data_IF_750951524523
#
_entry.id   IF_750951524523
#
_cell.length_a   1.000
_cell.length_b   1.000
_cell.length_c   1.000
_cell.angle_alpha   90.00
_cell.angle_beta   90.00
_cell.angle_gamma   90.00
#
_symmetry.space_group_name_H-M   'P 1'
#
loop_
_entity.id
_entity.type
_entity.pdbx_description
1 polymer ?
#
# COMPACT_ATOMS: atom_id res chain seq x y z
N UNK A 1 -3.81 60.08 -34.22
CA UNK A 1 -2.76 59.41 -33.82
C UNK A 1 -2.77 58.76 -32.61
N UNK A 2 -3.52 58.91 -31.91
CA UNK A 2 -3.99 58.73 -29.97
C UNK A 2 -4.12 57.45 -29.75
N UNK A 3 -5.49 57.45 -30.77
CA UNK A 3 -6.32 55.92 -30.59
C UNK A 3 -5.73 54.66 -31.22
N UNK A 4 -4.03 55.02 -31.79
CA UNK A 4 -3.81 53.45 -31.41
C UNK A 4 -3.02 53.43 -30.39
N UNK A 5 -2.78 54.51 -29.66
CA UNK A 5 -1.87 54.14 -28.21
C UNK A 5 -3.37 53.22 -26.88
N UNK A 6 -4.32 53.30 -27.23
CA UNK A 6 -5.18 52.64 -26.25
C UNK A 6 -5.13 51.24 -26.98
N UNK A 7 -5.25 51.03 -27.75
CA UNK A 7 -5.17 49.38 -28.22
C UNK A 7 -4.28 48.24 -28.00
N UNK A 8 -2.60 49.30 -27.21
CA UNK A 8 -1.74 48.85 -27.05
C UNK A 8 -1.43 48.66 -25.16
N UNK A 9 -3.13 49.16 -24.84
CA UNK A 9 -2.87 49.13 -23.48
C UNK A 9 -4.14 48.60 -22.78
N UNK A 10 -4.47 47.42 -23.65
CA UNK A 10 -5.62 46.39 -22.85
C UNK A 10 -4.64 45.58 -22.04
N UNK A 11 -4.77 45.90 -20.47
CA UNK A 11 -4.67 45.27 -19.68
C UNK A 11 -5.33 43.71 -19.15
N UNK A 12 -5.22 42.63 -19.76
CA UNK A 12 -5.09 41.54 -19.69
C UNK A 12 -5.87 41.14 -17.94
N UNK A 13 -6.44 40.18 -17.64
CA UNK A 13 -7.19 40.80 -16.86
C UNK A 13 -6.57 38.71 -15.57
N UNK A 14 -5.63 39.30 -14.31
CA UNK A 14 -5.57 38.04 -13.42
C UNK A 14 -5.04 36.75 -13.91
N UNK A 15 -4.13 36.25 -14.53
CA UNK A 15 -3.68 35.12 -14.88
C UNK A 15 -2.55 34.69 -13.91
N UNK A 16 -2.65 35.10 -12.50
CA UNK A 16 -1.87 35.13 -11.20
C UNK A 16 -2.52 34.92 -10.17
N UNK A 17 -3.52 34.07 -9.65
CA UNK A 17 -3.66 33.24 -8.56
C UNK A 17 -3.13 31.95 -8.44
N UNK A 18 -1.91 32.11 -8.39
CA UNK A 18 -1.12 31.15 -7.75
C UNK A 18 -1.14 31.18 -5.99
N UNK A 19 -1.49 29.95 -5.78
CA UNK A 19 -1.11 29.74 -4.23
C UNK A 19 0.06 30.09 -3.60
N UNK A 20 0.85 30.46 -4.20
CA UNK A 20 2.11 31.13 -4.18
C UNK A 20 2.24 32.47 -3.18
N UNK A 21 1.08 33.36 -3.56
CA UNK A 21 1.22 34.45 -3.48
C UNK A 21 0.09 34.33 -1.79
N UNK A 22 -0.61 33.20 -1.48
CA UNK A 22 -0.91 32.55 0.33
C UNK A 22 0.15 32.07 0.50
N UNK A 23 1.29 31.11 0.16
CA UNK A 23 1.88 30.45 0.72
C UNK A 23 3.54 30.77 1.49
N UNK A 24 3.25 32.10 1.79
CA UNK A 24 4.53 32.68 2.58
C UNK A 24 4.36 32.25 4.30
N UNK A 25 4.77 31.89 4.88
CA UNK A 25 4.67 31.71 6.01
C UNK A 25 4.44 32.87 6.88
N UNK A 26 3.08 32.77 7.11
CA UNK A 26 2.79 33.85 8.18
C UNK A 26 1.33 33.40 9.28
N UNK A 27 1.25 33.35 10.74
CA UNK A 27 -0.03 32.59 10.75
C UNK A 27 -0.86 33.26 10.40
N UNK A 28 -2.14 32.55 9.92
CA UNK A 28 -3.41 32.75 9.45
C UNK A 28 -3.95 33.75 10.24
N UNK A 29 -4.08 34.87 10.40
CA UNK A 29 -4.77 35.92 10.74
C UNK A 29 -6.64 35.87 10.12
N UNK A 30 -7.22 35.54 11.21
CA UNK A 30 -8.42 35.37 10.14
C UNK A 30 -9.21 36.88 9.61
N UNK A 31 -9.98 36.89 9.07
CA UNK A 31 -9.74 38.59 8.44
C UNK A 31 -11.57 39.01 9.62
N UNK A 32 -11.61 37.85 9.93
CA UNK A 32 -12.54 38.76 10.84
C UNK A 32 -12.24 39.36 11.95
N UNK A 33 -12.81 40.27 12.50
CA UNK A 33 -12.60 41.13 13.38
C UNK A 33 -13.08 40.52 14.80
N UNK A 34 -14.44 39.69 14.57
CA UNK A 34 -14.87 38.92 15.82
C UNK A 34 -14.11 37.65 16.42
N UNK A 35 -13.39 36.94 15.17
CA UNK A 35 -12.59 35.58 15.52
C UNK A 35 -11.36 36.32 16.22
N UNK A 36 -10.55 37.50 15.50
CA UNK A 36 -9.36 38.16 16.20
C UNK A 36 -10.04 38.83 17.61
N UNK A 37 -11.11 39.21 17.99
CA UNK A 37 -11.26 39.80 19.31
C UNK A 37 -11.21 38.44 19.95
N UNK A 38 -11.88 37.44 19.74
CA UNK A 38 -12.34 36.06 20.48
C UNK A 38 -11.34 35.21 20.73
N UNK A 39 -9.69 35.32 19.99
CA UNK A 39 -8.50 34.69 20.32
C UNK A 39 -7.70 36.02 21.51
N UNK A 40 -8.08 36.97 20.84
CA UNK A 40 -7.04 38.22 22.19
C UNK A 40 -7.89 37.77 23.59
N UNK A 41 -9.37 38.03 23.79
CA UNK A 41 -9.97 37.66 24.78
C UNK A 41 -9.33 36.23 25.81
N UNK A 42 -8.85 35.13 24.69
CA UNK A 42 -9.02 34.35 25.26
C UNK A 42 -7.35 34.20 25.38
N UNK A 43 -6.32 34.24 24.76
CA UNK A 43 -5.17 34.37 25.41
C UNK A 43 -4.98 35.46 26.97
N UNK A 44 -5.55 36.67 26.67
CA UNK A 44 -5.38 37.44 27.56
C UNK A 44 -5.97 36.60 29.16
N UNK A 45 -6.90 35.89 28.50
CA UNK A 45 -7.67 35.20 29.63
C UNK A 45 -6.48 33.73 30.20
N UNK A 46 -5.59 33.86 29.30
CA UNK A 46 -4.71 33.10 30.21
C UNK A 46 -4.59 31.24 29.49
N UNK A 47 -5.49 31.41 28.67
CA UNK A 47 -5.80 30.49 27.00
C UNK A 47 -4.16 29.87 26.78
N UNK A 48 -4.00 28.78 27.15
CA UNK A 48 -2.52 28.08 26.60
C UNK A 48 -3.84 26.94 25.90
N UNK A 49 -3.67 26.40 24.90
CA UNK A 49 -3.80 25.74 24.06
C UNK A 49 -3.75 24.39 24.84
N UNK A 50 -3.86 23.40 25.77
CA UNK A 50 -3.38 21.90 26.09
C UNK A 50 -2.37 21.73 25.45
N UNK A 51 -1.03 21.77 25.86
CA UNK A 51 -0.54 20.62 25.09
C UNK A 51 -1.02 19.46 24.55
N UNK A 52 -1.03 19.74 23.34
CA UNK A 52 -1.60 17.77 23.19
C UNK A 52 -0.87 16.60 23.62
N UNK A 53 -1.44 15.47 24.49
CA UNK A 53 -0.45 14.89 25.50
C UNK A 53 -0.68 13.91 24.44
N UNK A 54 0.27 14.05 23.48
CA UNK A 54 0.91 13.10 22.66
C UNK A 54 1.86 11.60 22.71
N UNK A 55 1.99 11.78 23.71
CA UNK A 55 2.64 10.76 24.72
C UNK A 55 2.11 10.70 26.15
N UNK A 56 1.45 9.54 26.50
CA UNK A 56 1.32 9.10 27.72
C UNK A 56 0.36 8.19 27.76
N UNK A 57 -1.10 8.30 27.06
CA UNK A 57 -1.99 7.39 27.12
C UNK A 57 -1.71 7.09 25.96
N UNK A 58 -1.57 5.78 26.08
CA UNK A 58 -1.61 4.30 24.93
C UNK A 58 -2.73 4.63 24.10
N UNK A 59 -2.35 3.90 22.80
CA UNK A 59 -3.15 4.13 21.56
C UNK A 59 -4.69 4.35 22.09
N UNK A 60 -5.87 5.35 21.38
CA UNK A 60 -6.58 5.74 21.88
C UNK A 60 -8.06 4.42 21.49
N UNK A 61 -8.36 4.00 22.25
CA UNK A 61 -9.40 2.74 21.78
C UNK A 61 -10.32 2.74 20.43
N UNK A 62 -10.00 4.80 19.81
CA UNK A 62 -10.78 4.56 18.80
C UNK A 62 -9.98 4.56 17.30
N UNK A 63 -8.51 3.87 17.72
CA UNK A 63 -7.31 4.48 16.14
C UNK A 63 -7.95 3.93 14.75
N UNK A 64 -9.51 2.85 14.86
CA UNK A 64 -10.01 2.64 13.38
C UNK A 64 -9.74 2.02 13.06
N UNK A 65 -8.60 1.64 12.81
CA UNK A 65 -7.54 0.37 12.30
C UNK A 65 -7.76 -1.66 12.55
N UNK A 66 -7.87 -0.98 13.90
CA UNK A 66 -8.26 -2.17 15.09
C UNK A 66 -9.49 -2.30 15.27
N UNK A 67 -10.33 -3.22 15.05
CA UNK A 67 -12.15 -3.08 14.79
C UNK A 67 -12.33 -4.07 16.13
N UNK A 68 -12.83 -3.92 17.38
CA UNK A 68 -13.43 -5.13 17.85
C UNK A 68 -14.77 -5.12 17.28
N UNK A 69 -14.73 -7.05 17.31
CA UNK A 69 -15.77 -7.63 16.47
C UNK A 69 -16.14 -9.14 16.92
N UNK A 70 -17.26 -9.21 17.18
CA UNK A 70 -17.51 -11.21 17.48
C UNK A 70 -17.15 -11.73 16.23
N UNK A 71 -15.75 -13.01 16.43
CA UNK A 71 -15.70 -13.67 15.87
C UNK A 71 -15.72 -15.04 16.37
N UNK A 72 -16.16 -15.96 15.70
CA UNK A 72 -16.84 -17.04 16.14
C UNK A 72 -16.90 -17.02 17.86
N UNK A 73 -18.22 -16.65 17.65
CA UNK A 73 -18.71 -16.13 19.03
C UNK A 73 -17.86 -15.48 20.43
N UNK A 74 -16.78 -15.21 19.91
CA UNK A 74 -15.81 -14.56 20.48
C UNK A 74 -15.29 -13.08 19.90
N UNK A 75 -15.16 -12.18 21.29
CA UNK A 75 -14.75 -10.60 21.24
C UNK A 75 -13.06 -10.92 21.13
N UNK A 76 -12.88 -9.92 19.28
CA UNK A 76 -11.79 -10.15 18.89
C UNK A 76 -11.30 -9.37 18.34
N UNK A 77 -10.14 -8.40 18.51
CA UNK A 77 -9.33 -7.53 17.30
C UNK A 77 -9.30 -7.60 16.16
N UNK A 78 -9.33 -7.20 15.43
CA UNK A 78 -9.85 -7.50 14.04
C UNK A 78 -9.04 -6.29 13.23
N UNK A 79 -7.85 -6.83 12.35
CA UNK A 79 -6.89 -6.23 11.70
C UNK A 79 -7.46 -6.25 10.55
N UNK A 80 -7.75 -5.19 9.58
CA UNK A 80 -7.46 -5.23 7.72
C UNK A 80 -6.69 -5.60 7.50
N UNK A 81 -6.38 -7.18 6.64
CA UNK A 81 -5.04 -7.17 5.56
C UNK A 81 -4.46 -6.04 4.88
N UNK A 82 -5.00 -5.14 4.89
CA UNK A 82 -4.52 -4.11 4.21
C UNK A 82 -3.96 -3.17 5.09
N UNK A 83 -4.23 -3.38 6.12
CA UNK A 83 -3.07 -2.50 7.12
C UNK A 83 -1.42 -3.26 7.25
N UNK A 84 -1.74 -4.79 7.06
CA UNK A 84 -0.67 -5.59 7.33
C UNK A 84 0.14 -5.51 6.07
N UNK A 85 -0.62 -5.31 4.75
CA UNK A 85 -0.19 -4.83 3.46
C UNK A 85 0.48 -3.84 2.89
N UNK A 86 -0.19 -2.43 3.70
CA UNK A 86 0.68 -1.39 3.50
C UNK A 86 1.95 -0.97 4.57
N UNK A 87 1.60 -1.57 5.79
CA UNK A 87 2.87 -2.00 6.65
C UNK A 87 3.94 -1.94 5.91
N UNK A 88 4.24 -3.09 5.57
CA UNK A 88 5.36 -3.84 4.63
C UNK A 88 5.50 -3.31 3.27
N UNK A 89 4.97 -2.01 2.92
CA UNK A 89 5.31 -1.36 1.92
C UNK A 89 5.65 -0.07 2.25
N UNK A 90 5.16 0.51 3.02
CA UNK A 90 5.51 1.85 4.02
C UNK A 90 5.29 2.16 5.06
N UNK A 91 6.42 1.46 5.71
CA UNK A 91 6.21 1.10 7.64
C UNK A 91 5.34 1.87 8.29
N UNK A 92 6.49 3.38 7.93
CA UNK A 92 5.89 4.94 8.49
C UNK A 92 4.69 5.40 8.54
N UNK A 93 4.08 5.68 6.97
CA UNK A 93 2.87 6.01 6.16
C UNK A 93 1.97 5.71 7.51
N UNK A 94 2.08 4.23 7.11
CA UNK A 94 1.23 3.58 7.99
C UNK A 94 0.82 3.48 9.33
N UNK A 95 1.74 3.45 10.07
CA UNK A 95 1.63 3.10 11.48
C UNK A 95 1.16 4.84 12.10
N UNK A 96 2.00 6.03 11.29
CA UNK A 96 1.23 7.27 11.65
C UNK A 96 -0.36 7.46 11.21
N UNK A 97 -0.74 6.84 9.73
CA UNK A 97 -2.11 6.80 9.63
C UNK A 97 -2.43 6.09 10.48
N UNK A 98 -2.52 4.94 10.79
CA UNK A 98 -3.29 4.42 12.02
C UNK A 98 -3.45 4.90 13.21
N UNK A 99 -2.24 5.74 13.47
CA UNK A 99 -2.38 6.57 14.64
C UNK A 99 -3.02 7.81 14.17
N UNK A 100 -3.75 8.44 13.62
CA UNK A 100 -4.48 9.55 13.38
C UNK A 100 -3.38 10.42 12.35
N UNK A 101 -2.05 10.19 12.58
CA UNK A 101 -1.25 11.53 12.02
C UNK A 101 -1.55 11.61 10.57
N UNK A 102 -2.19 12.92 10.25
CA UNK A 102 -1.79 13.22 8.49
C UNK A 102 -0.82 13.37 8.32
N UNK A 103 0.25 13.19 7.13
CA UNK A 103 1.27 13.44 7.20
C UNK A 103 1.12 14.37 5.69
N UNK A 104 0.86 15.45 5.98
CA UNK A 104 0.53 16.62 4.71
C UNK A 104 1.38 15.64 3.15
N UNK A 105 0.73 15.77 2.14
CA UNK A 105 1.28 15.12 0.80
C UNK A 105 1.96 16.51 0.36
N UNK A 106 3.41 16.21 -0.11
CA UNK A 106 3.69 17.37 -0.33
C UNK A 106 3.09 17.91 -1.70
N UNK A 107 2.64 19.54 -2.07
CA UNK A 107 2.44 19.87 -2.99
C UNK A 107 3.01 19.49 -4.52
N UNK A 108 1.85 18.28 -5.28
CA UNK A 108 2.18 18.55 -7.04
C UNK A 108 2.35 19.66 -7.11
N UNK A 109 3.96 19.50 -7.29
CA UNK A 109 4.35 20.82 -8.10
C UNK A 109 3.44 21.13 -9.66
N UNK A 110 2.87 21.93 -9.45
CA UNK A 110 2.21 22.91 -10.62
C UNK A 110 2.66 21.62 -12.33
N UNK A 111 1.64 21.31 -12.55
CA UNK A 111 1.78 20.54 -13.53
C UNK A 111 1.34 21.35 -15.09
N UNK A 112 2.67 21.79 -15.52
CA UNK A 112 2.56 22.58 -17.10
C UNK A 112 2.18 22.04 -17.94
N UNK A 113 1.62 22.22 -18.93
CA UNK A 113 1.27 21.11 -19.97
C UNK A 113 1.99 21.84 -20.89
N UNK A 114 3.03 20.95 -21.16
CA UNK A 114 4.07 20.63 -22.10
C UNK A 114 4.01 20.32 -23.35
N UNK A 115 4.81 20.76 -24.59
CA UNK A 115 4.85 19.94 -25.34
C UNK A 115 4.57 18.82 -25.74
N UNK A 116 4.94 17.77 -24.56
CA UNK A 116 5.14 16.56 -24.46
C UNK A 116 4.49 16.03 -23.23
N UNK A 117 4.07 14.53 -23.47
CA UNK A 117 3.54 14.12 -21.64
C UNK A 117 4.58 14.15 -20.96
N UNK A 118 4.05 14.36 -19.81
CA UNK A 118 4.64 13.76 -18.32
C UNK A 118 5.12 12.78 -18.66
N UNK A 119 6.38 12.51 -18.67
CA UNK A 119 7.29 10.99 -18.82
C UNK A 119 7.80 10.92 -17.32
N UNK A 120 7.33 11.65 -16.39
CA UNK A 120 7.58 11.39 -14.84
C UNK A 120 7.39 10.01 -14.92
N UNK A 121 8.34 9.03 -13.91
CA UNK A 121 8.06 7.02 -13.59
C UNK A 121 6.66 7.14 -13.20
N UNK A 122 6.08 8.19 -12.33
CA UNK A 122 4.72 7.77 -11.97
C UNK A 122 3.83 8.38 -12.72
N UNK A 123 3.91 9.23 -13.45
CA UNK A 123 2.65 9.76 -14.82
C UNK A 123 2.56 8.47 -16.11
N UNK A 124 4.12 7.92 -16.08
CA UNK A 124 4.07 7.02 -16.92
C UNK A 124 3.32 5.41 -16.86
N UNK A 125 3.45 5.09 -15.08
CA UNK A 125 2.81 4.35 -14.63
C UNK A 125 1.32 4.62 -14.50
N UNK A 126 0.53 5.79 -14.22
CA UNK A 126 -0.72 6.24 -14.12
C UNK A 126 -1.35 6.15 -15.66
N UNK A 127 -0.78 6.66 -16.58
CA UNK A 127 -1.36 6.20 -18.15
C UNK A 127 -1.64 4.98 -18.64
N UNK A 128 -0.51 3.66 -18.06
CA UNK A 128 -0.54 2.67 -18.40
C UNK A 128 -1.97 1.96 -17.09
N UNK A 129 -1.72 2.32 -16.03
CA UNK A 129 -2.87 1.93 -15.29
C UNK A 129 -4.43 2.78 -15.97
N UNK A 130 -4.51 3.67 -15.93
CA UNK A 130 -5.77 4.28 -16.96
C UNK A 130 -6.52 3.43 -17.85
N UNK A 131 -5.37 3.34 -18.80
CA UNK A 131 -5.35 2.24 -20.06
C UNK A 131 -6.10 0.77 -19.46
N UNK A 132 -5.06 0.32 -18.61
CA UNK A 132 -5.54 -0.87 -18.69
C UNK A 132 -6.88 -1.44 -17.14
N UNK A 133 -7.34 -0.41 -16.42
CA UNK A 133 -8.57 -0.29 -16.08
C UNK A 133 -9.97 0.15 -16.75
N UNK A 134 -9.39 0.55 -18.14
CA UNK A 134 -10.70 0.56 -19.12
C UNK A 134 -10.97 -0.52 -19.56
N UNK A 135 -9.77 -0.93 -20.01
CA UNK A 135 -9.59 -2.40 -21.35
C UNK A 135 -10.08 -3.37 -19.99
N UNK A 136 -9.68 -3.67 -18.94
CA UNK A 136 -10.15 -4.79 -17.98
C UNK A 136 -12.22 -4.66 -17.77
N UNK A 137 -12.43 -3.21 -17.57
CA UNK A 137 -14.03 -3.24 -17.77
C UNK A 137 -14.48 -3.04 -18.92
N UNK A 138 -13.94 -3.64 -20.27
CA UNK A 138 -14.55 -3.83 -21.17
C UNK A 138 -15.34 -3.11 -22.70
N UNK A 139 -14.33 -1.99 -22.13
CA UNK A 139 -14.25 -0.89 -23.13
C UNK A 139 -13.60 -1.00 -24.27
N UNK A 140 -14.40 -1.11 -25.38
CA UNK A 140 -13.33 -0.82 -26.58
C UNK A 140 -12.05 -0.50 -26.51
N UNK A 141 -10.72 -1.34 -27.27
CA UNK A 141 -9.61 -0.43 -27.56
C UNK A 141 -9.69 0.71 -28.33
N UNK A 142 -10.33 0.92 -29.37
CA UNK A 142 -10.51 2.03 -30.17
C UNK A 142 -11.01 3.01 -29.73
N UNK A 143 -12.21 3.01 -28.96
CA UNK A 143 -12.87 3.79 -27.80
C UNK A 143 -11.91 4.24 -27.25
N UNK A 144 -10.88 3.52 -26.48
CA UNK A 144 -9.94 4.13 -25.89
C UNK A 144 -9.18 4.98 -26.28
N UNK A 145 -8.34 4.70 -27.22
CA UNK A 145 -7.42 4.76 -28.95
C UNK A 145 -7.80 6.55 -28.81
N UNK A 146 -9.25 6.28 -29.47
CA UNK A 146 -9.76 7.57 -29.53
C UNK A 146 -9.85 8.96 -28.61
N UNK A 147 -10.28 8.43 -27.53
CA UNK A 147 -10.44 9.41 -26.38
C UNK A 147 -8.87 10.20 -26.33
N UNK A 148 -7.95 9.13 -26.02
CA UNK A 148 -6.63 9.37 -25.73
C UNK A 148 -5.83 10.12 -26.23
N UNK A 149 -6.64 10.16 -28.34
CA UNK A 149 -5.61 10.96 -29.17
C UNK A 149 -6.41 11.98 -29.18
N UNK A 150 -7.29 12.70 -28.43
CA UNK A 150 -8.01 13.96 -28.26
C UNK A 150 -7.47 14.62 -26.71
N UNK A 151 -6.89 13.61 -25.71
CA UNK A 151 -6.69 14.38 -24.51
C UNK A 151 -5.18 15.09 -24.48
N UNK A 152 -5.28 16.47 -23.99
CA UNK A 152 -4.14 17.58 -23.21
C UNK A 152 -3.30 16.68 -22.69
N UNK A 153 -3.35 15.93 -22.20
CA UNK A 153 -2.13 15.29 -21.10
C UNK A 153 -1.09 14.73 -21.99
N UNK A 154 -1.13 14.28 -22.99
CA UNK A 154 -0.32 13.70 -23.69
C UNK A 154 0.12 14.37 -25.12
N UNK A 155 0.20 15.88 -25.05
CA UNK A 155 0.50 17.22 -25.11
C UNK A 155 0.17 17.93 -26.58
N UNK A 156 0.42 18.65 -27.25
CA UNK A 156 -0.10 19.19 -28.30
C UNK A 156 -0.69 18.47 -29.14
N UNK A 157 -1.65 19.20 -30.31
CA UNK A 157 -2.06 18.19 -31.46
C UNK A 157 -0.80 18.06 -32.49
N UNK A 158 -1.24 16.92 -32.91
CA UNK A 158 0.49 16.24 -33.69
C UNK A 158 1.34 15.55 -32.92
N UNK A 159 0.84 15.98 -31.11
CA UNK A 159 2.10 14.74 -30.83
C UNK A 159 1.01 13.63 -30.01
N UNK A 160 0.32 14.26 -29.57
CA UNK A 160 -0.86 13.44 -28.60
C UNK A 160 -1.43 12.60 -29.75
N UNK A 161 -1.33 12.36 -30.62
CA UNK A 161 -1.97 11.34 -31.70
C UNK A 161 -1.27 9.61 -31.30
N UNK A 162 0.03 9.71 -30.84
CA UNK A 162 1.06 9.05 -30.94
C UNK A 162 1.61 8.90 -29.48
N UNK A 163 1.69 9.39 -29.02
CA UNK A 163 2.49 9.14 -27.79
C UNK A 163 1.59 8.43 -26.47
N UNK A 164 0.75 8.14 -26.50
CA UNK A 164 0.27 7.60 -25.65
C UNK A 164 0.20 5.85 -26.33
N UNK A 165 0.45 5.74 -27.56
CA UNK A 165 0.57 4.23 -28.28
C UNK A 165 1.49 3.35 -27.42
N UNK A 166 2.86 3.61 -26.84
CA UNK A 166 3.58 2.25 -26.03
C UNK A 166 2.60 2.15 -24.63
N UNK A 167 2.15 3.50 -24.10
CA UNK A 167 1.53 3.27 -22.25
C UNK A 167 -0.14 1.81 -22.85
N UNK A 168 -0.68 2.52 -23.97
CA UNK A 168 -2.08 1.70 -24.51
C UNK A 168 -1.44 0.36 -24.72
N UNK A 169 -0.54 0.07 -25.50
CA UNK A 169 -0.01 -1.13 -26.51
C UNK A 169 0.64 -2.31 -25.24
N UNK A 170 0.67 -1.85 -23.83
CA UNK A 170 1.59 -2.82 -22.63
C UNK A 170 0.34 -3.19 -22.49
N UNK A 171 -0.57 -1.94 -21.99
CA UNK A 171 -1.88 -2.24 -21.02
C UNK A 171 -2.84 -3.31 -22.14
N UNK A 172 -3.01 -2.91 -23.29
CA UNK A 172 -3.95 -4.01 -24.25
C UNK A 172 -3.29 -5.07 -24.29
N UNK A 173 -1.97 -5.70 -24.46
CA UNK A 173 -1.50 -6.78 -24.24
C UNK A 173 -1.84 -7.42 -22.63
N UNK A 174 -1.45 -6.92 -21.64
CA UNK A 174 -1.72 -7.18 -19.96
C UNK A 174 -3.76 -7.77 -20.13
N UNK A 175 -4.05 -6.82 -20.88
CA UNK A 175 -5.59 -6.93 -21.07
C UNK A 175 -6.16 -8.09 -21.33
N UNK A 176 -5.16 -8.15 -22.53
CA UNK A 176 -5.57 -9.74 -23.44
C UNK A 176 -5.66 -10.58 -22.43
N UNK A 177 -4.40 -11.11 -22.21
CA UNK A 177 -3.78 -12.14 -21.44
C UNK A 177 -4.52 -12.23 -20.18
N UNK A 178 -4.88 -11.35 -19.60
CA UNK A 178 -5.53 -11.17 -18.27
C UNK A 178 -6.83 -11.86 -18.88
N UNK A 179 -7.57 -11.80 -20.00
CA UNK A 179 -8.77 -12.55 -19.85
C UNK A 179 -8.71 -13.74 -20.66
N UNK A 180 -8.02 -14.02 -21.18
CA UNK A 180 -7.09 -15.26 -21.63
C UNK A 180 -7.41 -16.45 -20.37
N UNK A 181 -6.87 -15.63 -19.07
CA UNK A 181 -6.54 -16.25 -18.15
C UNK A 181 -8.14 -16.49 -16.94
N UNK A 182 -8.91 -15.33 -17.94
CA UNK A 182 -10.55 -15.59 -17.38
C UNK A 182 -11.02 -16.40 -17.78
N UNK A 183 -10.68 -16.88 -19.01
CA UNK A 183 -11.63 -18.05 -20.03
C UNK A 183 -12.40 -19.27 -19.47
N UNK A 184 -13.84 -18.94 -19.36
CA UNK A 184 -14.28 -20.11 -19.06
C UNK A 184 -14.54 -20.44 -17.04
N UNK A 185 -14.03 -18.95 -16.55
CA UNK A 185 -14.41 -18.95 -15.25
C UNK A 185 -15.30 -17.72 -15.01
N UNK A 186 -15.93 -18.10 -13.79
CA UNK A 186 -17.04 -17.31 -13.13
C UNK A 186 -16.60 -16.40 -11.86
N UNK A 187 -16.88 -15.45 -12.15
CA UNK A 187 -16.36 -14.27 -10.93
C UNK A 187 -17.54 -14.75 -9.63
N UNK A 188 -17.15 -14.69 -8.51
CA UNK A 188 -18.03 -15.52 -7.53
C UNK A 188 -18.44 -13.76 -6.90
N UNK A 189 -19.89 -13.86 -6.18
CA UNK A 189 -19.78 -12.58 -5.59
C UNK A 189 -19.06 -11.98 -4.00
N UNK A 190 -18.79 -10.84 -4.46
CA UNK A 190 -17.74 -9.94 -3.32
C UNK A 190 -18.08 -10.38 -1.29
N UNK A 191 -16.78 -10.79 -1.02
CA UNK A 191 -17.50 -11.24 0.09
C UNK A 191 -16.15 -11.01 1.21
N UNK A 192 -16.50 -10.94 2.20
CA UNK A 192 -15.35 -10.86 3.29
C UNK A 192 -15.38 -12.40 4.00
N UNK A 193 -14.22 -12.44 4.61
CA UNK A 193 -13.85 -14.02 5.69
C UNK A 193 -12.95 -13.16 7.00
N UNK A 194 -12.90 -13.58 7.88
CA UNK A 194 -11.86 -13.65 8.98
C UNK A 194 -11.22 -14.92 9.40
N UNK A 195 -10.08 -14.50 9.45
CA UNK A 195 -8.84 -15.71 9.65
C UNK A 195 -8.05 -15.03 10.80
N UNK A 196 -8.60 -16.31 12.13
CA UNK A 196 -7.75 -16.79 13.41
C UNK A 196 -6.53 -16.65 13.37
N UNK A 197 -5.46 -15.68 13.80
CA UNK A 197 -4.48 -15.65 13.91
C UNK A 197 -4.24 -16.72 15.62
N UNK A 198 -3.56 -17.77 15.01
CA UNK A 198 -3.24 -18.22 17.06
C UNK A 198 -2.08 -17.95 17.56
N UNK A 199 -1.98 -17.85 19.03
CA UNK A 199 -1.04 -17.04 19.53
C UNK A 199 -1.11 -15.78 19.26
N UNK A 200 -1.75 -14.74 18.84
CA UNK A 200 -1.08 -13.45 18.63
C UNK A 200 -2.38 -12.90 19.41
N UNK A 201 -2.42 -11.96 20.18
CA UNK A 201 -2.96 -10.78 21.43
C UNK A 201 -2.87 -9.45 20.67
N UNK A 202 -3.88 -8.38 20.94
CA UNK A 202 -3.88 -7.44 20.96
C UNK A 202 -4.35 -6.69 22.37
N UNK A 203 -3.80 -5.76 22.84
CA UNK A 203 -4.08 -5.32 24.00
C UNK A 203 -5.11 -3.66 23.25
N UNK A 204 -6.26 -4.02 23.65
CA UNK A 204 -7.18 -3.12 24.07
C UNK A 204 -7.58 -2.62 24.75
N UNK A 205 -7.45 -0.85 25.14
CA UNK A 205 -7.40 -0.45 26.47
C UNK A 205 -8.34 -0.41 27.32
N UNK A 206 -10.07 -0.70 26.65
CA UNK A 206 -11.45 -0.66 27.39
C UNK A 206 -11.34 -2.23 27.53
N UNK A 207 -11.21 -2.97 26.69
CA UNK A 207 -11.49 -4.58 26.61
C UNK A 207 -10.75 -5.33 27.01
N UNK A 208 -8.88 -5.20 27.43
CA UNK A 208 -8.65 -6.13 27.87
C UNK A 208 -7.53 -6.78 26.70
N UNK A 209 -6.43 -7.46 26.87
CA UNK A 209 -5.98 -8.95 26.12
C UNK A 209 -7.13 -9.29 25.19
N UNK A 210 -7.60 -8.99 23.85
CA UNK A 210 -8.31 -9.57 22.75
C UNK A 210 -7.21 -10.63 21.88
N UNK A 211 -7.67 -11.82 21.05
CA UNK A 211 -6.92 -12.49 20.66
C UNK A 211 -7.01 -11.17 19.24
N UNK A 212 -6.71 -12.18 18.11
CA UNK A 212 -6.47 -11.68 16.75
C UNK A 212 -7.03 -12.26 15.84
N UNK A 213 -7.93 -11.69 15.09
CA UNK A 213 -8.06 -11.96 13.16
C UNK A 213 -7.96 -10.72 12.47
N UNK A 214 -7.75 -11.57 11.08
CA UNK A 214 -7.90 -11.24 9.72
C UNK A 214 -8.86 -10.77 8.91
N UNK A 215 -9.21 -9.64 8.76
CA UNK A 215 -10.51 -9.30 8.00
C UNK A 215 -9.68 -9.30 6.59
N UNK A 216 -10.47 -9.93 5.80
CA UNK A 216 -9.65 -10.48 4.44
C UNK A 216 -11.11 -10.24 3.41
N UNK A 217 -10.87 -9.39 2.22
CA UNK A 217 -11.68 -9.40 1.20
C UNK A 217 -11.28 -10.49 0.24
N UNK A 218 -12.08 -11.17 -0.40
CA UNK A 218 -12.15 -12.32 -1.38
C UNK A 218 -13.28 -11.80 -2.10
N UNK A 219 -12.64 -10.92 -2.92
CA UNK A 219 -13.46 -10.07 -4.11
C UNK A 219 -12.40 -10.55 -5.48
N UNK A 220 -12.95 -11.05 -6.62
CA UNK A 220 -12.81 -11.28 -7.58
C UNK A 220 -11.99 -12.73 -7.99
N UNK A 221 -12.26 -13.54 -6.53
CA UNK A 221 -12.03 -14.91 -6.85
C UNK A 221 -12.99 -15.48 -7.89
N UNK A 222 -13.05 -16.74 -8.65
CA UNK A 222 -13.60 -16.70 -9.80
C UNK A 222 -13.76 -18.66 -9.60
N UNK A 223 -14.78 -19.32 -9.84
CA UNK A 223 -14.68 -20.71 -10.24
C UNK A 223 -15.16 -21.19 -11.34
N UNK A 224 -14.83 -22.57 -11.90
CA UNK A 224 -14.87 -23.29 -13.07
C UNK A 224 -15.50 -24.57 -12.70
N UNK A 225 -16.26 -24.78 -13.68
CA UNK A 225 -17.08 -26.38 -13.29
C UNK A 225 -16.28 -27.52 -13.44
N UNK A 226 -14.95 -27.46 -13.74
CA UNK A 226 -14.33 -28.87 -14.33
C UNK A 226 -13.25 -28.65 -12.87
N UNK A 227 -13.19 -27.39 -12.37
CA UNK A 227 -11.41 -27.17 -11.43
C UNK A 227 -12.09 -27.34 -10.19
N UNK A 228 -11.51 -28.26 -9.16
CA UNK A 228 -11.32 -28.13 -7.75
C UNK A 228 -11.21 -26.66 -6.95
N UNK A 229 -9.88 -26.39 -7.74
CA UNK A 229 -9.63 -24.74 -7.18
C UNK A 229 -10.17 -23.68 -7.78
N UNK A 230 -10.12 -22.72 -6.78
CA UNK A 230 -10.81 -20.87 -7.44
C UNK A 230 -9.35 -20.60 -8.09
N UNK A 231 -9.70 -19.65 -9.08
CA UNK A 231 -8.94 -18.76 -9.66
C UNK A 231 -9.07 -17.26 -8.89
N UNK A 232 -8.04 -16.51 -9.13
CA UNK A 232 -7.94 -15.16 -8.93
C UNK A 232 -6.73 -14.35 -9.90
N UNK A 233 -6.99 -13.48 -10.93
CA UNK A 233 -6.54 -13.21 -11.85
C UNK A 233 -6.09 -11.51 -11.48
N UNK A 234 -4.74 -11.31 -11.69
CA UNK A 234 -4.47 -9.84 -10.68
C UNK A 234 -3.47 -9.30 -11.77
N UNK A 235 -4.50 -8.01 -12.80
CA UNK A 235 -4.05 -7.61 -13.87
C UNK A 235 -3.49 -6.14 -13.10
N UNK A 236 -1.91 -5.60 -13.45
CA UNK A 236 -1.17 -4.66 -13.09
C UNK A 236 -0.39 -4.45 -14.11
N UNK A 237 0.40 -2.96 -14.28
CA UNK A 237 1.21 -2.52 -15.21
C UNK A 237 2.52 -2.44 -14.34
N UNK A 238 2.09 -2.77 -13.27
CA UNK A 238 3.90 -3.03 -12.52
C UNK A 238 4.30 -4.17 -12.73
N UNK A 239 5.43 -4.39 -12.26
CA UNK A 239 6.56 -5.52 -12.53
C UNK A 239 5.89 -6.32 -11.51
N UNK A 240 5.87 -7.82 -12.20
CA UNK A 240 5.31 -9.19 -11.40
C UNK A 240 6.03 -9.75 -10.77
N UNK A 241 7.48 -9.51 -10.94
CA UNK A 241 8.57 -10.44 -10.80
C UNK A 241 9.98 -9.81 -9.95
N UNK A 242 9.10 -8.21 -9.13
CA UNK A 242 9.95 -7.30 -8.36
C UNK A 242 9.40 -7.23 -6.57
N UNK A 243 10.53 -7.64 -5.86
CA UNK A 243 10.43 -7.48 -4.70
C UNK A 243 9.87 -5.88 -4.62
N UNK A 244 9.28 -6.05 -3.47
CA UNK A 244 8.77 -5.02 -2.88
C UNK A 244 8.32 -4.04 -3.78
N UNK A 245 7.56 -4.43 -4.50
CA UNK A 245 6.31 -3.23 -5.99
C UNK A 245 4.71 -4.22 -5.13
N UNK A 246 3.74 -3.15 -5.56
CA UNK A 246 2.64 -3.75 -5.20
C UNK A 246 2.24 -5.08 -5.62
N UNK A 247 2.25 -5.59 -6.68
CA UNK A 247 2.54 -6.94 -7.03
C UNK A 247 3.01 -8.22 -6.21
N UNK A 248 3.97 -8.20 -5.40
CA UNK A 248 5.16 -9.08 -4.74
C UNK A 248 3.47 -9.22 -3.48
N UNK A 249 3.38 -8.14 -3.04
CA UNK A 249 2.17 -8.35 -1.60
C UNK A 249 0.88 -9.03 -1.98
N UNK A 250 0.44 -9.69 -2.94
CA UNK A 250 -0.64 -10.55 -3.21
C UNK A 250 -0.38 -11.69 -3.38
N UNK A 251 1.16 -12.25 -2.82
CA UNK A 251 1.37 -13.76 -1.89
C UNK A 251 0.07 -13.12 -0.68
N UNK A 252 0.25 -12.18 -0.25
CA UNK A 252 -0.46 -11.99 1.48
C UNK A 252 -1.66 -12.42 1.09
N UNK A 253 -2.37 -12.03 0.30
CA UNK A 253 -4.12 -11.73 -0.27
C UNK A 253 -3.94 -13.44 -0.57
N UNK A 254 -3.14 -13.70 -1.23
CA UNK A 254 -3.02 -15.45 -1.46
C UNK A 254 -3.64 -16.26 -0.57
N UNK A 255 -2.21 -16.34 0.42
CA UNK A 255 -1.98 -16.42 1.69
C UNK A 255 -3.39 -15.99 2.88
N UNK A 256 -4.31 -15.18 2.70
CA UNK A 256 -5.20 -15.30 3.38
C UNK A 256 -6.53 -15.66 2.86
N UNK A 257 -6.42 -16.02 1.33
CA UNK A 257 -7.70 -16.52 0.98
C UNK A 257 -7.78 -18.29 1.29
N UNK A 258 -6.23 -18.80 1.19
CA UNK A 258 -6.39 -20.19 1.45
C UNK A 258 -6.54 -20.49 2.94
N UNK A 259 -5.57 -19.70 3.79
CA UNK A 259 -6.43 -19.51 5.24
C UNK A 259 -7.74 -19.04 5.53
N UNK A 260 -8.40 -18.74 4.64
CA UNK A 260 -10.21 -18.80 4.71
C UNK A 260 -10.93 -19.74 4.44
N UNK A 261 -9.83 -20.79 4.18
CA UNK A 261 -10.67 -22.24 3.42
C UNK A 261 -10.60 -22.36 1.84
N UNK A 262 -9.97 -21.40 1.58
CA UNK A 262 -10.27 -21.41 -0.26
C UNK A 262 -9.04 -21.76 -0.86
N UNK A 263 -9.35 -23.32 -1.64
CA UNK A 263 -8.22 -23.55 -2.55
C UNK A 263 -8.09 -22.45 -3.96
N UNK A 264 -6.94 -21.99 -3.94
CA UNK A 264 -6.58 -20.50 -4.76
C UNK A 264 -5.67 -20.43 -5.36
N UNK A 265 -5.98 -20.27 -7.04
CA UNK A 265 -4.73 -20.36 -7.86
C UNK A 265 -4.69 -18.78 -7.67
N UNK A 266 -3.47 -18.05 -7.40
CA UNK A 266 -3.62 -16.61 -7.92
C UNK A 266 -2.72 -16.13 -8.44
N UNK A 267 -3.07 -15.84 -10.17
CA UNK A 267 -2.43 -15.61 -11.71
C UNK A 267 -2.28 -13.79 -11.39
N UNK A 268 -0.98 -13.89 -11.42
CA UNK A 268 -0.02 -12.36 -11.35
C UNK A 268 -0.14 -12.14 -12.97
N UNK A 269 -0.39 -10.78 -13.75
CA UNK A 269 -0.87 -10.57 -15.34
C UNK A 269 -0.05 -9.44 -15.32
N UNK A 270 1.18 -9.15 -16.03
CA UNK A 270 1.62 -7.74 -15.87
C UNK A 270 3.34 -7.78 -16.92
N UNK A 271 3.94 -6.95 -16.44
CA UNK A 271 5.28 -6.43 -17.04
C UNK A 271 6.26 -7.57 -16.28
N UNK A 272 7.17 -8.37 -16.67
CA UNK A 272 8.33 -8.80 -16.30
C UNK A 272 9.54 -9.00 -17.03
N UNK A 273 10.56 -9.55 -16.25
CA UNK A 273 12.13 -9.47 -16.31
C UNK A 273 12.40 -10.89 -17.51
N UNK A 274 12.70 -10.62 -18.52
CA UNK A 274 13.11 -11.86 -19.51
C UNK A 274 14.39 -11.56 -19.81
N UNK A 275 15.60 -12.12 -18.87
CA UNK A 275 16.89 -11.93 -19.62
C UNK A 275 17.43 -10.65 -19.54
N UNK A 276 17.38 -9.89 -20.60
CA UNK A 276 17.63 -8.25 -20.78
C UNK A 276 16.47 -7.46 -21.22
N UNK A 277 14.75 -8.26 -21.39
CA UNK A 277 14.14 -7.40 -22.19
C UNK A 277 12.83 -7.73 -21.04
N UNK A 278 11.81 -6.45 -21.19
CA UNK A 278 10.62 -6.86 -20.21
C UNK A 278 9.54 -7.07 -21.30
N UNK A 279 9.15 -8.32 -20.33
CA UNK A 279 7.83 -8.72 -21.35
C UNK A 279 6.80 -8.70 -20.51
N UNK A 280 5.44 -8.86 -21.51
CA UNK A 280 4.09 -9.21 -20.55
C UNK A 280 4.01 -10.40 -20.29
N UNK A 281 3.61 -11.06 -19.10
CA UNK A 281 3.82 -12.65 -19.07
C UNK A 281 3.18 -12.86 -17.74
N UNK A 282 3.04 -13.83 -17.25
CA UNK A 282 2.08 -14.41 -15.20
C UNK A 282 3.34 -14.66 -14.61
N UNK A 283 2.88 -14.67 -13.88
CA UNK A 283 3.38 -15.30 -12.22
C UNK A 283 2.00 -16.04 -11.20
N UNK A 284 2.14 -17.38 -11.00
CA UNK A 284 0.96 -18.01 -10.78
C UNK A 284 1.49 -18.92 -9.26
N UNK A 285 0.77 -18.36 -8.00
CA UNK A 285 0.40 -19.18 -7.12
C UNK A 285 -0.33 -20.22 -7.14
N UNK A 286 0.14 -21.14 -6.53
CA UNK A 286 -0.95 -22.94 -6.19
C UNK A 286 -0.87 -23.38 -5.00
N UNK A 287 -0.29 -22.85 -4.19
CA UNK A 287 -0.38 -23.63 -3.14
C UNK A 287 -1.52 -23.05 -2.36
N UNK A 288 -2.01 -24.71 -1.47
CA UNK A 288 -3.24 -24.63 -1.45
C UNK A 288 -3.04 -24.72 0.55
N UNK A 289 -2.19 -25.01 1.29
CA UNK A 289 -1.81 -25.90 2.68
C UNK A 289 -2.74 -24.23 3.55
N UNK A 290 -3.53 -24.92 4.43
CA UNK A 290 -4.46 -23.53 5.20
C UNK A 290 -3.47 -23.54 6.37
N UNK A 291 -2.74 -24.55 6.98
CA UNK A 291 -1.86 -23.99 7.77
C UNK A 291 -0.89 -23.71 7.89
N UNK A 292 0.08 -23.77 6.73
CA UNK A 292 0.69 -23.12 6.19
C UNK A 292 0.43 -21.50 6.19
N UNK A 293 -0.28 -21.62 5.66
CA UNK A 293 -0.80 -20.03 5.10
C UNK A 293 -1.21 -18.95 6.72
N UNK A 294 -1.92 -19.71 7.46
CA UNK A 294 -2.16 -19.13 8.67
C UNK A 294 -0.67 -18.49 9.51
N UNK A 295 0.09 -19.88 9.44
CA UNK A 295 1.47 -19.37 10.31
C UNK A 295 2.09 -18.54 9.90
N UNK A 296 2.50 -18.25 8.09
CA UNK A 296 3.04 -17.01 7.72
C UNK A 296 2.47 -15.96 7.79
N UNK A 297 0.67 -15.54 7.67
CA UNK A 297 0.30 -14.42 8.13
C UNK A 297 0.28 -14.05 10.00
N UNK A 298 0.30 -14.91 10.46
CA UNK A 298 0.58 -14.77 12.36
C UNK A 298 1.88 -14.39 11.96
N UNK A 299 3.38 -15.03 11.54
CA UNK A 299 4.50 -14.54 11.57
C UNK A 299 4.93 -12.96 11.22
N UNK A 300 3.74 -12.98 9.94
CA UNK A 300 3.94 -11.61 8.95
C UNK A 300 3.29 -10.24 10.26
N UNK A 301 1.71 -10.87 10.90
CA UNK A 301 1.23 -9.91 11.48
C UNK A 301 1.57 -9.58 12.54
N UNK A 302 2.40 -10.48 13.42
CA UNK A 302 3.12 -10.29 14.64
C UNK A 302 3.91 -9.15 14.72
N UNK A 303 5.05 -9.06 13.69
CA UNK A 303 5.93 -7.43 13.47
C UNK A 303 4.98 -6.21 12.89
N UNK A 304 3.71 -6.32 12.69
CA UNK A 304 3.02 -5.19 12.14
C UNK A 304 2.16 -4.87 13.83
N UNK A 305 1.75 -5.57 14.56
CA UNK A 305 1.29 -5.65 16.00
C UNK A 305 1.82 -4.62 16.76
N UNK A 306 2.98 -5.51 16.70
CA UNK A 306 4.41 -4.94 17.78
C UNK A 306 4.78 -3.90 17.35
N UNK A 307 4.82 -3.92 16.04
CA UNK A 307 5.53 -2.08 15.35
C UNK A 307 4.25 -1.12 16.10
N UNK A 308 3.16 -1.29 15.78
CA UNK A 308 1.85 -0.39 15.97
C UNK A 308 1.53 -0.29 17.73
N UNK A 309 1.84 -1.19 18.67
CA UNK A 309 1.66 -1.33 19.75
C UNK A 309 2.80 -0.75 20.39
N UNK A 310 4.33 -0.85 19.95
CA UNK A 310 5.16 -0.21 20.44
C UNK A 310 5.83 1.41 19.89
N UNK A 311 5.19 1.99 19.28
CA UNK A 311 5.11 2.74 18.64
C UNK A 311 5.31 4.25 19.53
N UNK A 312 6.28 4.43 20.52
CA UNK A 312 6.34 5.83 21.13
C UNK A 312 6.96 6.42 20.51
N UNK A 313 6.44 7.84 20.38
CA UNK A 313 6.94 8.98 19.60
C UNK A 313 8.08 9.98 20.24
N UNK A 314 9.03 9.24 20.96
CA UNK A 314 10.29 10.36 21.29
C UNK A 314 11.74 9.91 21.04
N UNK A 315 12.15 10.65 19.74
CA UNK A 315 13.59 10.60 19.61
C UNK A 315 14.37 11.21 20.51
N UNK A 316 15.61 10.88 21.68
CA UNK A 316 16.62 11.22 22.38
C UNK A 316 17.31 12.14 21.36
N UNK A 317 16.88 13.72 21.33
CA UNK A 317 17.94 14.18 20.39
C UNK A 317 19.14 14.09 20.57
N UNK A 318 20.10 13.44 21.03
CA UNK A 318 21.59 12.79 20.96
C UNK A 318 21.98 12.21 20.15
N UNK A 319 22.16 12.16 18.93
CA UNK A 319 23.25 11.81 18.24
C UNK A 319 22.73 11.40 16.53
N UNK A 320 22.08 11.97 16.17
CA UNK A 320 21.83 12.20 14.78
C UNK A 320 22.55 12.56 13.50
N UNK A 321 23.62 12.69 13.14
CA UNK A 321 24.73 12.84 12.36
C UNK A 321 25.05 11.67 11.26
N UNK A 322 24.73 10.61 11.09
CA UNK A 322 24.90 9.83 9.94
C UNK A 322 24.39 8.72 9.33
N UNK A 323 22.95 8.96 9.62
CA UNK A 323 21.77 8.16 9.19
C UNK A 323 21.54 9.12 7.71
N UNK A 324 21.43 8.73 5.95
CA UNK A 324 21.13 9.28 5.26
C UNK A 324 20.03 8.61 4.28
N UNK A 325 18.70 8.49 4.64
CA UNK A 325 17.55 8.41 3.81
C UNK A 325 16.26 8.11 4.74
N UNK A 326 15.17 8.54 4.16
CA UNK A 326 14.15 8.91 4.55
C UNK A 326 13.62 9.07 5.90
N UNK A 327 13.15 10.23 6.47
CA UNK A 327 12.59 10.73 7.87
C UNK A 327 11.59 10.50 8.78
N UNK A 328 10.91 9.74 7.84
CA UNK A 328 10.08 8.76 7.99
C UNK A 328 9.69 7.78 8.66
N UNK A 329 10.71 6.82 8.88
CA UNK A 329 11.22 5.77 9.19
C UNK A 329 11.51 6.18 11.00
N UNK A 330 11.85 7.00 11.27
CA UNK A 330 12.98 7.67 12.34
C UNK A 330 11.43 8.03 13.40
N UNK A 331 10.47 7.87 13.37
CA UNK A 331 9.35 7.77 13.98
C UNK A 331 8.90 6.80 14.67
N UNK A 332 9.03 5.68 14.09
CA UNK A 332 7.89 4.58 14.61
C UNK A 332 8.90 4.20 15.84
N UNK A 333 10.43 4.14 16.26
CA UNK A 333 11.29 3.40 16.83
C UNK A 333 11.81 4.03 17.60
N UNK A 334 11.86 3.52 19.02
CA UNK A 334 12.63 4.15 20.67
C UNK A 334 13.92 3.86 20.31
N UNK A 335 14.26 4.90 19.73
CA UNK A 335 15.92 5.52 19.26
C UNK A 335 16.68 4.49 18.06
N UNK A 336 17.71 4.74 17.81
CA UNK A 336 18.62 4.06 16.65
C UNK A 336 18.47 3.04 16.44
N UNK A 337 18.83 2.07 17.59
CA UNK A 337 18.99 0.92 17.55
C UNK A 337 17.60 -0.11 16.83
N UNK A 338 16.36 0.32 17.75
CA UNK A 338 15.11 -0.22 16.84
C UNK A 338 14.91 0.37 15.20
N UNK A 339 15.19 1.65 15.15
CA UNK A 339 15.19 2.08 13.53
C UNK A 339 16.13 1.28 12.77
N UNK A 340 17.18 0.70 12.92
CA UNK A 340 18.13 -0.21 12.47
C UNK A 340 17.26 -1.78 12.13
N UNK A 341 16.18 -2.13 13.30
CA UNK A 341 15.70 -3.73 13.41
C UNK A 341 14.79 -3.42 12.24
N UNK A 342 13.91 -2.52 12.16
CA UNK A 342 12.75 -2.04 11.09
C UNK A 342 13.15 -2.12 9.99
N UNK A 343 14.09 -1.55 9.83
CA UNK A 343 14.97 -1.39 8.22
C UNK A 343 15.28 -2.59 8.02
N UNK A 344 16.20 -3.34 8.65
CA UNK A 344 16.36 -4.85 8.42
C UNK A 344 15.18 -6.07 7.89
N UNK A 345 14.42 -5.57 8.69
CA UNK A 345 13.23 -6.76 9.00
C UNK A 345 12.83 -6.01 7.31
N UNK A 346 12.28 -4.71 6.90
CA UNK A 346 11.75 -4.77 5.65
C UNK A 346 12.77 -4.88 4.88
N UNK A 347 13.65 -4.83 4.81
CA UNK A 347 14.52 -5.20 3.61
C UNK A 347 14.34 -7.01 3.39
N UNK A 348 14.87 -7.86 4.55
CA UNK A 348 14.39 -8.95 5.00
C UNK A 348 12.83 -9.64 4.41
N UNK A 349 11.69 -8.82 4.48
CA UNK A 349 10.75 -8.98 3.97
C UNK A 349 10.48 -8.81 1.93
N UNK A 350 11.22 -7.81 1.79
CA UNK A 350 11.52 -7.86 0.24
C UNK A 350 12.45 -8.65 -0.03
N UNK A 351 13.36 -9.55 1.00
CA UNK A 351 13.99 -10.50 0.28
C UNK A 351 13.37 -11.92 0.01
N UNK A 352 13.12 -11.78 1.00
CA UNK A 352 11.65 -13.31 1.15
C UNK A 352 10.55 -13.08 0.04
N UNK A 353 9.82 -11.73 -0.26
CA UNK A 353 9.18 -11.66 -1.24
C UNK A 353 9.58 -12.08 -2.28
N UNK A 354 10.80 -11.72 -2.36
CA UNK A 354 11.64 -12.01 -3.75
C UNK A 354 11.89 -13.55 -4.45
N UNK A 355 11.90 -14.31 -3.07
CA UNK A 355 12.41 -15.90 -3.09
C UNK A 355 11.43 -16.82 -3.44
N UNK A 356 9.62 -16.03 -2.74
CA UNK A 356 8.73 -16.23 -3.25
C UNK A 356 7.91 -16.06 -4.64
N UNK A 357 8.65 -15.22 -4.96
CA UNK A 357 8.17 -14.59 -6.63
C UNK A 357 8.43 -15.42 -7.13
N UNK A 358 10.19 -16.21 -7.44
CA UNK A 358 11.23 -17.20 -8.17
C UNK A 358 10.20 -18.50 -7.93
N UNK A 359 10.02 -18.75 -6.90
CA UNK A 359 9.80 -20.17 -6.48
C UNK A 359 8.15 -20.10 -6.35
N UNK A 360 7.19 -19.97 -6.94
CA UNK A 360 5.94 -19.29 -6.86
C UNK A 360 4.85 -20.38 -6.26
N UNK A 361 5.43 -22.07 -6.03
CA UNK A 361 5.20 -23.26 -5.77
C UNK A 361 6.00 -23.73 -4.30
N UNK A 362 6.77 -22.72 -4.02
CA UNK A 362 6.75 -22.85 -2.16
C UNK A 362 6.02 -23.19 -1.22
N UNK A 363 6.06 -24.28 -0.70
CA UNK A 363 5.45 -24.66 0.46
C UNK A 363 4.62 -23.76 1.06
N UNK A 364 3.81 -23.19 1.48
CA UNK A 364 4.05 -22.04 2.62
C UNK A 364 4.19 -22.17 4.18
N UNK A 365 4.47 -23.71 4.28
CA UNK A 365 4.84 -24.10 5.92
C UNK A 365 6.50 -23.66 6.02
N UNK A 366 6.80 -24.55 4.65
CA UNK A 366 8.42 -23.83 4.78
C UNK A 366 8.72 -22.34 4.43
N UNK A 367 7.80 -21.83 3.53
CA UNK A 367 8.04 -20.22 3.86
C UNK A 367 7.48 -19.56 5.57
N UNK A 368 6.62 -19.74 5.93
CA UNK A 368 6.45 -19.73 7.26
C UNK A 368 7.58 -19.48 8.15
N UNK A 369 7.82 -21.16 8.64
CA UNK A 369 9.16 -21.64 9.49
C UNK A 369 10.41 -20.80 8.54
N UNK A 370 10.65 -20.31 7.62
CA UNK A 370 12.04 -19.09 7.33
C UNK A 370 11.95 -17.68 7.41
N UNK A 371 10.27 -17.25 7.58
CA UNK A 371 10.12 -16.25 7.69
C UNK A 371 9.94 -15.55 8.96
N UNK A 372 9.72 -17.29 10.57
CA UNK A 372 10.08 -17.07 11.68
C UNK A 372 11.30 -16.64 11.91
N UNK A 373 12.41 -17.80 11.43
CA UNK A 373 13.90 -17.84 11.56
C UNK A 373 14.02 -16.59 11.30
N UNK A 374 14.46 -16.00 10.02
CA UNK A 374 14.40 -14.42 9.76
C UNK A 374 14.06 -13.56 10.60
N UNK A 375 12.79 -13.26 11.52
CA UNK A 375 12.73 -12.24 12.17
C UNK A 375 13.08 -12.87 13.94
N UNK A 376 12.86 -13.86 14.43
CA UNK A 376 13.51 -14.27 15.64
C UNK A 376 15.10 -13.88 15.39
N UNK A 377 15.82 -14.04 14.50
CA UNK A 377 17.11 -13.76 14.20
C UNK A 377 17.21 -12.25 14.30
N UNK A 378 16.81 -11.88 13.90
CA UNK A 378 16.53 -10.00 13.58
C UNK A 378 15.60 -9.03 14.89
N UNK A 379 15.43 -9.95 15.75
CA UNK A 379 14.56 -9.49 16.94
C UNK A 379 15.57 -9.78 17.78
N UNK A 380 16.48 -10.90 17.92
CA UNK A 380 16.98 -11.42 19.18
C UNK A 380 16.66 -12.27 19.88
N UNK A 381 15.20 -12.88 19.08
CA UNK A 381 14.42 -13.92 19.84
C UNK A 381 15.36 -15.34 19.60
N UNK A 382 15.16 -16.23 20.92
CA UNK A 382 15.43 -17.21 20.41
C UNK A 382 14.62 -18.31 19.19
N UNK A 383 15.27 -19.17 18.59
CA UNK A 383 14.80 -19.52 17.69
C UNK A 383 14.84 -21.64 18.17
N UNK A 384 13.64 -21.69 18.57
CA UNK A 384 13.48 -22.91 18.65
C UNK A 384 13.81 -23.39 17.88
N UNK A 385 14.42 -24.57 17.38
CA UNK A 385 15.05 -25.40 16.61
C UNK A 385 14.06 -26.62 16.68
N UNK A 386 13.03 -26.57 15.87
CA UNK A 386 12.12 -27.87 16.04
C UNK A 386 13.25 -28.76 15.09
N UNK A 387 13.40 -29.75 15.88
CA UNK A 387 14.15 -30.66 15.77
C UNK A 387 13.85 -31.11 14.57
N UNK A 388 14.70 -31.33 13.38
CA UNK A 388 13.98 -32.76 12.26
C UNK A 388 14.31 -33.85 12.84
N UNK A 389 13.56 -34.14 13.13
CA UNK A 389 13.18 -35.92 13.45
C UNK A 389 12.48 -35.95 11.94
N UNK A 390 13.85 -36.55 11.44
CA UNK A 390 14.07 -37.49 10.41
C UNK A 390 14.09 -38.91 10.98
N UNK A 391 13.12 -39.01 11.43
CA UNK A 391 12.31 -40.72 12.10
C UNK A 391 11.98 -41.44 10.59
N UNK A 392 13.19 -41.90 10.10
CA UNK A 392 12.41 -43.16 9.07
C UNK A 392 12.30 -44.12 9.70
N UNK A 393 11.17 -44.60 9.82
CA UNK A 393 10.68 -46.32 10.16
C UNK A 393 10.40 -46.98 8.75
N UNK A 394 10.97 -47.73 8.19
CA UNK A 394 11.04 -48.93 7.47
C UNK A 394 9.50 -48.80 6.25
#
# INVERSE_FOLDING_TARGET
RERGAAQLTQRIPLTATSKANFAAAAPWRATDATALEAVRKAEAAGYRAPSATFADAGVPASAGWVIPAEVDGRLTAVVPLEVVVNYWRKPSKTVLKCWGVKVPEAEDGNRTDGMLPDTSPLAVWGYGNEALETLVRGESPDAVKARWSADPRFGLVGVREWAWEEYFGTAEKIAHLAAAQKEGWTETDPRTAYVTLPGLSWRDPERGELPVALLVNLSGIMTHPEHAQRRRVVATPSRIDEAGKRPAYEVLRHAAAVAAGEPLETVLVGPKKVKSAVETGTVTFTWAAPDGAVELLTGVTDVVLRALGSAAFMTDGAGVSDVRKNDMDRILWTGNADLRRGVDLRQAWIEFLGSLLKNPDQNPKAAAHAWRRITAKLLGEAVEDEEETAEGEN
#
